data_IF_049390399473
#
_entry.id   IF_049390399473
#
_cell.length_a   1.000
_cell.length_b   1.000
_cell.length_c   1.000
_cell.angle_alpha   90.00
_cell.angle_beta   90.00
_cell.angle_gamma   90.00
#
_symmetry.space_group_name_H-M   'P 1'
#
loop_
_entity.id
_entity.type
_entity.pdbx_description
1 polymer ?
#
# COMPACT_ATOMS: atom_id res chain seq x y z
N UNK A 1 0.11 4.88 -21.38
CA UNK A 1 0.31 3.79 -20.20
C UNK A 1 1.53 3.46 -20.04
N UNK A 2 2.43 4.00 -18.55
CA UNK A 2 3.61 3.60 -18.37
C UNK A 2 3.88 2.32 -17.88
N UNK A 3 4.72 1.73 -18.56
CA UNK A 3 5.36 0.20 -18.20
C UNK A 3 6.16 0.73 -16.92
N UNK A 4 6.33 1.58 -16.19
CA UNK A 4 7.78 1.63 -15.54
C UNK A 4 6.78 2.46 -14.21
N UNK A 5 7.47 2.01 -12.84
CA UNK A 5 6.86 2.16 -12.02
C UNK A 5 6.48 4.01 -11.37
N UNK A 6 5.78 4.24 -11.44
CA UNK A 6 5.12 5.96 -11.08
C UNK A 6 5.82 6.38 -9.75
N UNK A 7 6.76 6.01 -9.39
CA UNK A 7 7.59 7.50 -8.45
C UNK A 7 6.83 8.68 -7.87
N UNK A 8 6.32 8.66 -6.92
CA UNK A 8 5.61 9.85 -6.45
C UNK A 8 6.37 10.63 -4.97
N UNK A 9 7.15 11.72 -5.16
CA UNK A 9 7.66 12.02 -3.84
C UNK A 9 6.66 13.29 -3.40
N UNK A 10 6.21 12.94 -2.03
CA UNK A 10 5.42 14.17 -1.33
C UNK A 10 6.24 15.38 -0.90
N UNK A 11 6.31 15.91 -1.32
CA UNK A 11 7.10 17.25 -0.61
C UNK A 11 7.01 17.38 0.62
N UNK A 12 5.83 17.78 1.04
CA UNK A 12 5.11 17.95 2.04
C UNK A 12 5.51 17.42 3.23
N UNK A 13 6.34 16.13 3.12
CA UNK A 13 6.07 14.93 3.92
C UNK A 13 7.48 13.89 4.08
N UNK A 14 8.45 14.43 2.79
CA UNK A 14 9.53 14.03 2.49
C UNK A 14 8.77 12.28 2.20
N UNK A 15 7.64 11.62 2.17
CA UNK A 15 7.57 10.56 2.23
C UNK A 15 7.50 10.11 0.87
N UNK A 16 7.94 8.38 0.37
CA UNK A 16 8.21 7.98 -1.17
C UNK A 16 6.89 7.31 -1.39
N UNK A 17 6.30 7.53 -2.14
CA UNK A 17 5.41 6.49 -3.15
C UNK A 17 5.55 5.92 -4.02
N UNK A 18 5.63 4.66 -4.44
CA UNK A 18 5.85 3.75 -5.36
C UNK A 18 4.85 2.77 -5.78
N UNK A 19 4.08 2.58 -6.79
CA UNK A 19 2.83 1.63 -7.77
C UNK A 19 3.43 0.74 -8.19
N UNK A 20 3.91 -0.39 -7.83
CA UNK A 20 3.80 -1.32 -8.74
C UNK A 20 2.56 -2.46 -9.49
N UNK A 21 2.36 -2.65 -10.62
CA UNK A 21 1.74 -3.66 -10.96
C UNK A 21 1.91 -4.91 -11.18
N UNK A 22 1.42 -5.84 -11.04
CA UNK A 22 2.17 -7.03 -10.82
C UNK A 22 1.62 -8.39 -11.81
N UNK A 23 0.80 -8.03 -11.88
CA UNK A 23 -0.48 -8.65 -13.58
C UNK A 23 -1.72 -7.70 -13.82
N UNK A 24 -1.97 -8.16 -15.01
CA UNK A 24 -3.68 -7.82 -15.25
C UNK A 24 -3.78 -8.60 -15.89
N UNK A 25 -5.93 -9.01 -15.30
CA UNK A 25 -6.41 -10.04 -15.93
C UNK A 25 -7.54 -10.04 -17.02
N UNK A 26 -7.26 -9.78 -18.26
CA UNK A 26 -8.32 -9.06 -18.87
C UNK A 26 -9.61 -9.89 -18.83
N UNK A 27 -10.98 -9.26 -19.46
CA UNK A 27 -12.06 -9.75 -18.99
C UNK A 27 -13.15 -8.91 -18.60
N UNK A 28 -14.39 -8.91 -18.69
CA UNK A 28 -15.46 -8.28 -19.12
C UNK A 28 -15.26 -7.08 -18.18
N UNK A 29 -14.74 -7.31 -16.92
CA UNK A 29 -14.14 -6.56 -16.01
C UNK A 29 -12.47 -6.48 -15.80
N UNK A 30 -11.77 -5.50 -16.33
CA UNK A 30 -9.92 -6.17 -16.16
C UNK A 30 -9.90 -5.78 -14.50
N UNK A 31 -8.87 -7.21 -13.96
CA UNK A 31 -8.61 -7.02 -12.80
C UNK A 31 -6.84 -6.42 -12.85
N UNK A 32 -7.13 -5.45 -12.09
CA UNK A 32 -4.91 -5.29 -11.90
C UNK A 32 -5.12 -5.14 -10.44
N UNK A 33 -3.67 -6.39 -10.58
CA UNK A 33 -3.53 -6.40 -9.30
C UNK A 33 -2.11 -5.62 -8.89
N UNK A 34 -2.11 -4.34 -8.25
CA UNK A 34 -1.49 -3.17 -7.91
C UNK A 34 -1.01 -3.00 -6.45
N UNK A 35 0.04 -3.40 -6.00
CA UNK A 35 0.86 -2.87 -4.96
C UNK A 35 1.86 -1.60 -4.73
N UNK A 36 1.04 -0.91 -3.74
CA UNK A 36 1.85 0.53 -3.33
C UNK A 36 2.58 0.33 -2.10
N UNK A 37 4.31 0.69 -2.23
CA UNK A 37 5.21 0.76 -1.56
C UNK A 37 4.89 2.58 -1.02
N UNK A 38 4.67 2.55 0.33
CA UNK A 38 5.02 3.77 0.96
C UNK A 38 6.18 3.82 2.45
N UNK A 39 7.10 4.76 1.94
CA UNK A 39 8.02 5.05 2.94
C UNK A 39 7.69 4.91 4.59
N UNK A 40 6.53 5.94 4.54
CA UNK A 40 6.17 6.38 5.57
C UNK A 40 5.47 5.12 6.55
N UNK A 41 5.01 3.96 5.65
CA UNK A 41 4.30 3.44 6.33
C UNK A 41 4.83 2.17 7.79
N UNK A 42 5.42 2.32 8.35
CA UNK A 42 6.80 1.48 9.30
C UNK A 42 5.13 0.59 9.59
N UNK A 43 4.70 0.56 9.83
CA UNK A 43 3.99 0.02 10.91
C UNK A 43 4.10 -1.61 10.47
N UNK A 44 3.55 -1.45 8.68
CA UNK A 44 3.88 -2.65 7.79
C UNK A 44 5.32 -2.98 7.68
N UNK A 45 6.20 -2.91 8.35
CA UNK A 45 7.91 -3.32 7.96
C UNK A 45 7.81 -4.68 7.96
N UNK A 46 6.64 -5.35 8.63
CA UNK A 46 6.53 -7.34 8.56
C UNK A 46 5.32 -7.30 7.98
N UNK A 47 4.83 -6.31 6.50
CA UNK A 47 3.82 -7.21 6.34
C UNK A 47 3.53 -8.43 5.16
N UNK A 48 2.91 -8.97 4.98
CA UNK A 48 2.27 -9.77 3.95
C UNK A 48 2.77 -9.82 3.05
N UNK A 49 3.35 -8.51 2.71
CA UNK A 49 3.73 -8.52 1.00
C UNK A 49 5.28 -8.31 1.30
N UNK A 50 5.79 -7.67 2.26
CA UNK A 50 7.05 -7.53 2.40
C UNK A 50 6.97 -6.19 2.93
N UNK A 51 8.26 -5.09 3.19
CA UNK A 51 7.73 -4.16 4.30
C UNK A 51 7.31 -2.72 3.32
N UNK A 52 6.39 -2.58 4.01
CA UNK A 52 5.50 -1.12 3.87
C UNK A 52 4.65 -1.47 1.84
N UNK A 53 4.61 -2.22 1.71
CA UNK A 53 3.90 -2.82 0.40
C UNK A 53 2.33 -2.99 0.97
N UNK A 54 1.59 -1.90 0.54
CA UNK A 54 0.27 -2.19 0.48
C UNK A 54 -1.14 -2.54 -0.48
N UNK A 55 -1.84 -3.62 -0.88
CA UNK A 55 -2.86 -3.60 -1.92
C UNK A 55 -3.94 -3.01 -1.37
N UNK A 56 -4.96 -2.61 -2.62
CA UNK A 56 -6.12 -1.45 -2.34
C UNK A 56 -7.17 -2.84 -1.90
N UNK A 57 -6.85 -4.30 -1.50
CA UNK A 57 -7.45 -5.72 -1.45
C UNK A 57 -6.88 -5.92 0.00
N UNK A 58 -6.27 -4.94 0.88
CA UNK A 58 -5.28 -5.67 1.90
C UNK A 58 -5.90 -4.14 2.89
N UNK A 59 -6.55 -4.78 4.15
CA UNK A 59 -6.12 -4.46 5.10
C UNK A 59 -5.73 -4.49 6.08
N UNK A 60 -5.45 -3.79 7.06
CA UNK A 60 -3.98 -4.08 7.90
C UNK A 60 -4.94 -3.83 9.28
N UNK A 61 -5.17 -5.14 10.54
CA UNK A 61 -5.68 -4.34 11.72
C UNK A 61 -4.33 -4.85 12.83
N UNK A 62 -4.19 -4.42 13.46
CA UNK A 62 -3.46 -4.58 14.78
C UNK A 62 -4.12 -5.05 15.88
N UNK A 63 -4.18 -6.00 16.76
CA UNK A 63 -4.92 -6.00 17.77
C UNK A 63 -3.98 -5.87 18.87
N UNK A 64 -4.59 -4.93 19.76
CA UNK A 64 -3.95 -4.08 20.96
C UNK A 64 -5.09 -4.60 22.38
N UNK A 65 -4.63 -4.51 23.41
CA UNK A 65 -5.37 -5.15 24.55
C UNK A 65 -6.23 -4.37 25.08
N UNK A 66 -6.69 -3.26 24.37
CA UNK A 66 -8.19 -3.06 24.62
C UNK A 66 -8.59 -2.39 22.98
N UNK A 67 -8.34 -2.68 22.04
CA UNK A 67 -8.86 -2.60 21.10
C UNK A 67 -8.36 -3.08 19.69
N UNK A 68 -9.08 -2.90 18.40
CA UNK A 68 -8.29 -2.67 16.99
C UNK A 68 -7.76 -1.47 16.52
N UNK A 69 -6.18 -1.54 16.49
CA UNK A 69 -6.09 -0.70 15.61
C UNK A 69 -6.04 -0.29 13.87
N UNK A 70 -6.47 0.31 13.16
CA UNK A 70 -6.61 0.59 11.87
C UNK A 70 -5.17 1.45 10.98
N UNK A 71 -4.72 0.41 10.40
CA UNK A 71 -3.52 1.20 9.36
C UNK A 71 -4.20 1.23 8.25
N UNK A 72 -4.88 2.80 7.74
CA UNK A 72 -5.44 3.17 6.59
C UNK A 72 -4.25 3.42 5.59
N UNK A 73 -4.06 3.52 4.24
CA UNK A 73 -3.67 3.51 3.14
C UNK A 73 -2.60 4.93 2.93
N UNK A 74 -3.50 5.77 3.70
CA UNK A 74 -3.21 7.16 3.74
C UNK A 74 -2.03 7.34 4.53
N UNK A 75 -1.49 6.35 5.77
CA UNK A 75 -0.56 6.28 6.79
C UNK A 75 -1.01 6.93 8.03
N UNK A 76 -2.35 7.08 8.04
CA UNK A 76 -3.36 7.29 9.21
C UNK A 76 -3.49 5.72 10.00
N UNK A 77 -3.52 6.17 10.94
CA UNK A 77 -4.29 5.02 11.91
C UNK A 77 -5.18 6.15 12.94
N UNK A 78 -6.00 4.59 12.96
CA UNK A 78 -7.90 5.05 13.26
C UNK A 78 -7.98 4.16 14.37
#
# INVERSE_FOLDING_TARGET
>A
GCPSTCRSISFARGSETLTHTDFSLPGCFALQWSRTYRSSLAALDRGVFGARWITPFSTCLDVLKQGVLYHAADGRSH
#
